data_IF_348438617045
#
_entry.id   IF_348438617045
#
_cell.length_a   1.000
_cell.length_b   1.000
_cell.length_c   1.000
_cell.angle_alpha   90.00
_cell.angle_beta   90.00
_cell.angle_gamma   90.00
#
_symmetry.space_group_name_H-M   'P 1'
#
loop_
_entity.id
_entity.type
_entity.pdbx_description
1 polymer ?
#
# COMPACT_ATOMS: atom_id res chain seq x y z
N UNK A 1 2.71 5.73 -9.93
CA UNK A 1 2.81 6.60 -8.72
C UNK A 1 2.22 7.80 -8.53
N UNK A 2 0.93 7.57 -7.53
CA UNK A 2 -0.10 9.00 -7.60
C UNK A 2 0.85 10.15 -6.95
N UNK A 3 1.70 9.85 -6.29
CA UNK A 3 2.36 11.08 -5.65
C UNK A 3 3.73 11.05 -6.04
N UNK A 4 4.31 11.08 -7.56
CA UNK A 4 5.76 11.44 -7.38
C UNK A 4 6.11 12.90 -7.01
N UNK A 5 7.78 12.77 -6.85
CA UNK A 5 7.78 14.35 -5.89
C UNK A 5 7.66 14.16 -4.42
N UNK A 6 6.57 13.70 -3.57
CA UNK A 6 5.99 14.31 -2.54
C UNK A 6 6.84 13.21 -1.36
N UNK A 7 7.27 13.77 -0.35
CA UNK A 7 7.77 12.85 0.63
C UNK A 7 9.13 12.26 0.35
N UNK A 8 10.10 12.35 -0.02
CA UNK A 8 11.25 11.86 -0.67
C UNK A 8 11.74 11.02 -1.83
N UNK A 9 10.18 10.90 -2.56
CA UNK A 9 10.21 10.64 -3.91
C UNK A 9 10.86 10.65 -5.12
N UNK A 10 11.32 10.61 -6.14
CA UNK A 10 12.07 10.82 -7.59
C UNK A 10 11.17 11.50 -7.75
N UNK A 11 11.90 12.58 -8.55
CA UNK A 11 10.59 13.90 -9.39
C UNK A 11 9.63 12.95 -10.56
N UNK A 12 8.66 13.96 -10.69
CA UNK A 12 7.82 13.56 -11.71
C UNK A 12 8.30 12.98 -12.97
N UNK A 13 8.12 11.84 -13.69
CA UNK A 13 8.39 11.00 -14.74
C UNK A 13 7.87 11.17 -15.81
N UNK A 14 8.45 11.94 -16.31
CA UNK A 14 8.04 12.30 -17.87
C UNK A 14 8.49 11.45 -19.42
N UNK A 15 7.86 10.75 -20.14
CA UNK A 15 8.66 9.89 -21.15
C UNK A 15 9.60 10.28 -21.80
N UNK A 16 9.15 11.83 -22.33
CA UNK A 16 9.87 12.79 -23.23
C UNK A 16 11.28 12.53 -22.86
N UNK A 17 11.34 12.96 -21.26
CA UNK A 17 12.78 12.52 -20.93
C UNK A 17 13.66 11.94 -20.91
N UNK A 18 12.72 10.77 -20.62
CA UNK A 18 13.52 9.24 -20.12
C UNK A 18 13.59 8.24 -21.21
N UNK A 19 12.98 8.44 -22.05
CA UNK A 19 12.64 7.78 -23.69
C UNK A 19 14.51 8.00 -23.98
N UNK A 20 14.60 9.55 -24.42
CA UNK A 20 16.20 9.55 -25.09
C UNK A 20 17.15 8.63 -24.19
N UNK A 21 17.09 8.97 -22.75
CA UNK A 21 18.09 8.22 -21.95
C UNK A 21 17.98 6.78 -21.47
N UNK A 22 16.95 6.11 -21.82
CA UNK A 22 16.83 5.02 -21.99
C UNK A 22 17.36 4.56 -23.14
N UNK A 23 17.50 5.08 -24.18
CA UNK A 23 18.10 4.70 -25.55
C UNK A 23 19.21 4.60 -25.55
N UNK A 24 19.90 5.69 -24.90
CA UNK A 24 21.41 6.29 -25.01
C UNK A 24 22.01 5.20 -23.77
N UNK A 25 21.79 4.85 -23.21
CA UNK A 25 22.33 4.68 -21.87
C UNK A 25 21.89 3.17 -21.24
N UNK A 26 20.32 2.65 -21.54
CA UNK A 26 20.36 1.53 -21.01
C UNK A 26 20.01 0.35 -21.86
N UNK A 27 19.64 0.95 -23.32
CA UNK A 27 19.20 -0.09 -24.48
C UNK A 27 20.83 -0.90 -24.76
N UNK A 28 22.17 -0.04 -24.61
CA UNK A 28 23.32 -1.12 -25.15
C UNK A 28 23.63 -2.14 -24.13
N UNK A 29 23.43 -1.83 -22.23
CA UNK A 29 23.49 -2.64 -21.42
C UNK A 29 22.55 -3.99 -21.70
N UNK A 30 21.33 -3.91 -22.13
CA UNK A 30 20.39 -4.71 -22.42
C UNK A 30 20.83 -5.58 -23.75
N UNK A 31 20.83 -5.29 -24.49
CA UNK A 31 21.38 -6.27 -26.17
C UNK A 31 22.05 -7.18 -25.63
N UNK A 32 22.26 -8.41 -26.28
CA UNK A 32 23.09 -9.46 -25.63
C UNK A 32 23.28 -9.56 -24.29
N UNK A 33 22.48 -9.19 -23.26
CA UNK A 33 22.45 -9.28 -22.24
C UNK A 33 21.74 -10.87 -21.70
N UNK A 34 22.73 -11.70 -21.20
CA UNK A 34 22.14 -13.24 -20.75
C UNK A 34 20.87 -12.68 -19.37
N UNK A 35 19.75 -13.64 -19.64
CA UNK A 35 18.54 -13.52 -19.01
C UNK A 35 18.12 -15.02 -18.35
N UNK A 36 19.46 -15.86 -18.15
CA UNK A 36 19.21 -17.29 -18.05
C UNK A 36 19.12 -16.80 -15.91
N UNK A 37 19.08 -15.64 -15.58
CA UNK A 37 18.68 -15.49 -13.90
C UNK A 37 18.60 -14.13 -13.62
N UNK A 38 17.91 -14.04 -12.98
CA UNK A 38 17.14 -12.61 -12.84
C UNK A 38 17.82 -11.68 -11.47
N UNK A 39 17.53 -12.52 -10.77
CA UNK A 39 18.80 -11.84 -9.47
C UNK A 39 20.09 -10.53 -9.87
N UNK A 40 20.87 -11.21 -10.70
CA UNK A 40 22.04 -10.48 -10.79
C UNK A 40 21.93 -9.33 -12.01
N UNK A 41 20.69 -9.49 -12.72
CA UNK A 41 20.42 -8.28 -13.54
C UNK A 41 19.69 -7.33 -12.92
N UNK A 42 18.43 -7.70 -12.01
CA UNK A 42 18.07 -6.80 -11.25
C UNK A 42 19.04 -6.09 -10.64
N UNK A 43 19.92 -6.42 -9.67
CA UNK A 43 20.28 -5.77 -8.69
C UNK A 43 22.14 -5.07 -9.94
N UNK A 44 22.16 -5.45 -10.73
CA UNK A 44 22.67 -4.60 -11.81
C UNK A 44 22.32 -3.36 -11.91
N UNK A 45 21.29 -3.21 -12.23
CA UNK A 45 20.55 -2.09 -12.92
C UNK A 45 19.73 -1.39 -11.50
N UNK A 46 19.20 -2.19 -10.59
CA UNK A 46 19.31 -1.06 -9.36
C UNK A 46 19.89 -0.24 -8.68
N UNK A 47 21.09 -0.87 -9.14
CA UNK A 47 22.14 0.07 -8.34
C UNK A 47 23.21 0.55 -9.66
N UNK A 48 22.76 0.66 -10.76
CA UNK A 48 23.36 0.93 -11.97
C UNK A 48 23.48 2.94 -11.70
N UNK A 49 24.59 3.56 -12.11
CA UNK A 49 24.77 4.80 -11.48
C UNK A 49 25.23 5.46 -13.38
N UNK A 50 24.29 6.36 -13.75
CA UNK A 50 24.72 7.34 -14.85
C UNK A 50 24.75 8.45 -14.37
N UNK A 51 26.02 9.43 -14.70
CA UNK A 51 26.62 10.53 -14.77
C UNK A 51 26.59 10.76 -12.73
N UNK A 52 27.45 9.32 -11.69
CA UNK A 52 27.53 9.51 -10.71
C UNK A 52 25.88 9.21 -10.04
N UNK A 53 24.42 9.47 -10.65
CA UNK A 53 23.30 9.09 -10.26
C UNK A 53 22.80 7.84 -10.27
N UNK A 54 22.06 7.53 -9.48
CA UNK A 54 21.08 6.35 -9.63
C UNK A 54 20.63 6.47 -10.24
N UNK A 55 20.04 5.44 -10.99
CA UNK A 55 18.72 5.29 -11.94
C UNK A 55 17.23 5.81 -11.34
N UNK A 56 16.20 6.61 -11.93
CA UNK A 56 14.99 6.87 -11.30
C UNK A 56 14.26 5.58 -11.26
N UNK A 57 13.94 5.98 -9.87
CA UNK A 57 13.08 4.47 -9.05
C UNK A 57 12.01 4.06 -10.36
N UNK A 58 11.84 4.52 -11.38
CA UNK A 58 10.28 4.51 -12.67
C UNK A 58 11.41 3.92 -13.74
N UNK A 59 12.46 3.94 -13.72
CA UNK A 59 13.26 3.27 -14.15
C UNK A 59 13.61 2.07 -14.09
N UNK A 60 14.17 1.80 -12.63
CA UNK A 60 14.49 0.41 -11.88
C UNK A 60 13.28 -0.71 -12.02
N UNK A 61 11.77 0.42 -11.41
CA UNK A 61 10.76 -1.11 -11.96
C UNK A 61 10.62 -1.24 -13.08
N UNK A 62 10.41 -0.66 -14.08
CA UNK A 62 10.29 -1.21 -15.50
C UNK A 62 11.31 -1.82 -16.13
N UNK A 63 12.49 -1.60 -15.82
CA UNK A 63 13.60 -2.98 -16.39
C UNK A 63 13.49 -4.05 -15.29
N UNK A 64 13.41 -4.11 -13.64
CA UNK A 64 13.24 -5.05 -13.21
C UNK A 64 12.08 -6.04 -13.29
N UNK A 65 10.82 -5.30 -13.66
CA UNK A 65 9.90 -6.13 -14.57
C UNK A 65 10.38 -6.69 -15.68
N UNK A 66 10.68 -6.64 -17.23
CA UNK A 66 11.40 -6.74 -17.74
C UNK A 66 12.11 -8.04 -18.16
N UNK A 67 13.02 -7.90 -17.09
CA UNK A 67 13.44 -8.66 -16.85
C UNK A 67 13.55 -10.47 -15.74
N UNK A 68 12.54 -9.81 -14.93
CA UNK A 68 12.06 -10.68 -14.47
C UNK A 68 10.67 -11.94 -15.60
N UNK A 69 10.43 -10.85 -16.28
CA UNK A 69 9.41 -11.87 -17.40
C UNK A 69 10.56 -11.83 -18.38
N UNK A 70 11.49 -11.87 -19.01
CA UNK A 70 12.39 -12.33 -19.29
C UNK A 70 13.42 -13.44 -19.01
N UNK A 71 13.40 -13.74 -17.91
CA UNK A 71 13.97 -14.68 -17.57
C UNK A 71 13.13 -15.55 -17.19
N UNK A 72 11.58 -15.36 -17.06
CA UNK A 72 10.38 -16.22 -16.78
C UNK A 72 9.93 -16.95 -18.38
N UNK A 73 10.09 -16.00 -19.84
CA UNK A 73 10.10 -16.97 -20.58
C UNK A 73 11.19 -17.50 -21.42
N UNK A 74 12.12 -17.17 -21.10
CA UNK A 74 13.93 -17.72 -21.22
C UNK A 74 13.90 -19.29 -21.02
N UNK A 75 12.99 -19.20 -19.49
CA UNK A 75 13.42 -20.80 -18.77
C UNK A 75 11.99 -21.34 -18.87
N UNK A 76 10.74 -21.07 -19.81
CA UNK A 76 9.49 -21.59 -19.79
C UNK A 76 8.65 -21.55 -18.16
N UNK A 77 9.24 -20.77 -17.32
CA UNK A 77 8.29 -20.74 -15.87
C UNK A 77 7.48 -19.78 -16.34
N UNK A 78 6.67 -19.27 -14.97
CA UNK A 78 5.80 -18.40 -14.36
C UNK A 78 6.92 -17.75 -13.62
N UNK A 79 6.54 -15.86 -13.76
CA UNK A 79 7.74 -14.81 -13.01
C UNK A 79 7.48 -15.70 -11.51
N UNK A 80 6.26 -15.74 -11.06
CA UNK A 80 6.32 -16.08 -9.35
C UNK A 80 6.80 -17.46 -8.86
N UNK A 81 7.42 -18.44 -10.10
CA UNK A 81 8.25 -19.66 -9.91
C UNK A 81 9.98 -19.23 -10.28
N UNK A 82 9.82 -18.01 -10.89
CA UNK A 82 10.97 -17.48 -10.84
C UNK A 82 11.78 -16.94 -9.47
N UNK A 83 10.88 -16.24 -9.39
CA UNK A 83 10.81 -15.40 -8.02
C UNK A 83 10.83 -16.30 -6.56
N UNK A 84 10.23 -17.68 -6.98
CA UNK A 84 10.49 -18.56 -5.27
C UNK A 84 11.93 -19.06 -6.15
N UNK A 85 12.11 -19.80 -6.72
CA UNK A 85 13.09 -20.39 -6.83
C UNK A 85 14.49 -19.61 -6.47
N UNK A 86 14.81 -17.61 -7.70
CA UNK A 86 15.77 -17.35 -6.70
C UNK A 86 15.70 -17.20 -5.25
N UNK A 87 14.53 -16.92 -4.78
CA UNK A 87 14.68 -16.63 -3.36
C UNK A 87 14.63 -17.54 -2.55
N UNK A 88 14.42 -18.97 -2.99
CA UNK A 88 14.56 -19.93 -2.41
C UNK A 88 13.18 -20.51 -1.47
N UNK A 89 12.04 -19.64 -2.44
CA UNK A 89 10.52 -20.08 -0.99
C UNK A 89 9.64 -21.12 -1.90
N UNK A 90 8.86 -21.56 -1.08
CA UNK A 90 8.18 -22.94 -1.73
C UNK A 90 6.82 -22.10 -2.59
N UNK A 91 6.97 -22.56 -3.51
CA UNK A 91 5.45 -21.87 -4.48
C UNK A 91 4.04 -22.24 -4.06
N UNK A 92 3.69 -22.33 -3.21
CA UNK A 92 2.22 -22.43 -2.49
C UNK A 92 1.27 -22.37 -3.21
N UNK A 93 0.68 -22.60 -3.86
CA UNK A 93 -0.99 -21.82 -4.39
C UNK A 93 -1.78 -21.66 -3.69
N UNK A 94 -1.61 -20.37 -3.38
CA UNK A 94 -2.38 -19.72 -2.12
C UNK A 94 -2.97 -18.45 -2.66
N UNK A 95 -4.34 -18.04 -2.49
CA UNK A 95 -4.24 -16.50 -2.57
C UNK A 95 -4.06 -15.87 -1.93
N UNK A 96 -3.64 -14.41 -2.25
CA UNK A 96 -3.30 -13.34 -1.57
C UNK A 96 -4.55 -12.36 -1.43
N UNK A 97 -5.12 -12.10 -0.13
CA UNK A 97 -6.52 -11.07 -0.04
C UNK A 97 -6.00 -10.30 -1.13
N UNK A 98 -6.69 -9.13 -1.73
CA UNK A 98 -6.63 -8.22 -2.65
C UNK A 98 -7.46 -7.16 -1.85
N UNK A 99 -6.88 -5.76 -1.82
CA UNK A 99 -7.28 -4.54 -1.33
C UNK A 99 -7.56 -3.60 -1.90
N UNK A 100 -8.96 -3.40 -2.50
CA UNK A 100 -9.61 -2.12 -3.28
C UNK A 100 -9.25 -0.57 -2.80
N UNK A 101 -9.06 0.24 -3.39
CA UNK A 101 -8.99 1.24 -3.04
C UNK A 101 -10.14 2.18 -3.41
N UNK A 102 -10.88 3.32 -3.15
CA UNK A 102 -12.43 4.57 -3.62
C UNK A 102 -11.84 5.56 -4.15
N UNK A 103 -10.65 5.51 -3.96
CA UNK A 103 -10.73 7.51 -4.06
C UNK A 103 -11.42 8.47 -3.34
N UNK A 104 -12.14 9.34 -3.76
CA UNK A 104 -13.02 10.48 -3.15
C UNK A 104 -14.06 9.40 -3.07
N UNK A 105 -15.02 8.75 -3.96
CA UNK A 105 -16.09 8.23 -4.66
C UNK A 105 -16.10 6.73 -3.23
N UNK A 106 -16.03 6.87 -2.18
CA UNK A 106 -15.52 6.50 -1.16
C UNK A 106 -17.18 5.73 -0.86
N UNK A 107 -18.17 5.94 -1.54
CA UNK A 107 -19.69 5.25 -1.37
C UNK A 107 -19.90 4.29 -2.31
N UNK A 108 -19.80 4.73 -3.93
CA UNK A 108 -20.19 3.68 -4.89
C UNK A 108 -19.46 2.72 -5.29
N UNK A 109 -17.80 3.44 -4.88
CA UNK A 109 -16.63 2.26 -4.69
C UNK A 109 -17.22 0.92 -4.12
N UNK A 110 -17.50 1.50 -2.74
CA UNK A 110 -17.77 0.67 -2.08
C UNK A 110 -18.80 -0.50 -2.35
N UNK A 111 -19.83 -0.17 -2.76
CA UNK A 111 -21.42 -0.87 -3.86
C UNK A 111 -20.33 -1.87 -4.58
N UNK A 112 -19.29 -1.54 -5.62
CA UNK A 112 -18.51 -1.81 -6.47
C UNK A 112 -17.70 -3.27 -5.62
N UNK A 113 -17.03 -3.08 -4.53
CA UNK A 113 -16.10 -4.00 -4.15
C UNK A 113 -16.64 -4.94 -3.27
N UNK A 114 -18.50 -4.37 -2.58
CA UNK A 114 -18.93 -6.11 -2.19
C UNK A 114 -19.70 -6.70 -3.55
N UNK A 115 -20.48 -6.12 -4.46
CA UNK A 115 -20.78 -6.84 -5.50
C UNK A 115 -19.39 -7.90 -6.37
N UNK A 116 -17.63 -7.28 -6.30
CA UNK A 116 -17.20 -8.29 -6.28
C UNK A 116 -16.57 -8.98 -5.20
N UNK A 117 -16.60 -8.88 -4.21
CA UNK A 117 -16.43 -9.87 -3.43
C UNK A 117 -14.79 -9.07 -2.79
N UNK A 118 -14.50 -8.32 -3.03
CA UNK A 118 -13.16 -7.40 -2.47
C UNK A 118 -12.18 -8.24 -0.73
N UNK A 119 -11.57 -8.41 -0.71
CA UNK A 119 -11.27 -9.14 0.65
C UNK A 119 -10.61 -7.95 1.17
N UNK A 120 -10.16 -7.10 1.17
CA UNK A 120 -10.05 -6.02 2.24
C UNK A 120 -10.52 -4.77 1.44
N UNK A 121 -11.28 -3.33 2.33
CA UNK A 121 -11.44 -2.13 1.06
C UNK A 121 -11.98 -1.54 2.57
N UNK A 122 -11.87 0.17 2.19
CA UNK A 122 -12.03 0.70 0.67
C UNK A 122 -11.04 2.02 0.58
N UNK A 123 -10.19 1.82 1.58
CA UNK A 123 -9.24 2.71 1.64
C UNK A 123 -9.97 4.30 1.61
N UNK A 124 -10.95 4.71 1.62
CA UNK A 124 -12.00 5.86 1.45
C UNK A 124 -10.82 6.92 1.38
N UNK A 125 -10.26 7.60 1.38
CA UNK A 125 -9.15 8.51 0.69
C UNK A 125 -9.71 9.46 2.12
N UNK A 126 -9.35 9.53 3.54
CA UNK A 126 -9.79 10.84 4.61
C UNK A 126 -8.37 11.60 4.92
N UNK A 127 -8.35 12.05 3.89
CA UNK A 127 -7.28 13.00 3.50
C UNK A 127 -7.55 14.89 3.93
N UNK A 128 -8.76 14.60 4.72
CA UNK A 128 -9.01 16.26 5.21
C UNK A 128 -9.81 16.08 6.37
N UNK A 129 -9.36 16.87 7.18
CA UNK A 129 -9.85 17.04 8.76
C UNK A 129 -11.23 17.65 8.65
N UNK A 130 -11.71 18.59 8.16
CA UNK A 130 -12.98 19.34 8.49
C UNK A 130 -14.10 18.23 7.54
N UNK A 131 -13.90 17.77 6.05
CA UNK A 131 -14.80 17.32 5.40
C UNK A 131 -15.33 15.93 5.49
N UNK A 132 -13.52 15.47 5.87
CA UNK A 132 -13.58 13.76 6.01
C UNK A 132 -13.47 12.73 7.05
N UNK A 133 -12.61 13.22 8.24
CA UNK A 133 -12.48 13.07 9.18
C UNK A 133 -13.31 13.46 10.68
N UNK A 134 -13.64 14.71 10.52
CA UNK A 134 -14.29 15.22 11.49
C UNK A 134 -13.41 15.81 12.54
N UNK A 135 -13.80 16.83 13.23
CA UNK A 135 -12.80 17.84 13.83
C UNK A 135 -12.55 16.77 15.50
N UNK A 136 -13.23 16.12 15.49
CA UNK A 136 -13.48 14.97 16.95
C UNK A 136 -13.51 13.60 15.68
N UNK A 137 -13.51 13.41 14.84
CA UNK A 137 -12.85 12.27 14.13
C UNK A 137 -14.68 11.47 13.91
N UNK A 138 -15.51 12.41 14.08
CA UNK A 138 -17.53 12.17 14.09
C UNK A 138 -17.82 11.68 12.65
N UNK A 139 -16.83 12.36 11.45
CA UNK A 139 -17.38 11.87 10.26
C UNK A 139 -17.07 10.64 9.76
N UNK A 140 -15.56 10.51 10.06
CA UNK A 140 -15.00 9.09 10.11
C UNK A 140 -15.46 8.01 10.67
N UNK A 141 -16.43 8.05 12.13
CA UNK A 141 -17.08 6.99 12.70
C UNK A 141 -18.05 6.96 12.10
N UNK A 142 -18.99 7.72 12.02
CA UNK A 142 -19.98 7.50 11.29
C UNK A 142 -19.86 6.96 9.69
N UNK A 143 -18.72 7.76 8.78
CA UNK A 143 -18.37 6.49 7.67
C UNK A 143 -18.12 4.90 7.89
N UNK A 144 -17.46 4.60 9.44
CA UNK A 144 -17.15 2.88 9.48
C UNK A 144 -18.76 2.11 9.64
N UNK A 145 -19.27 3.40 10.36
CA UNK A 145 -20.28 3.07 10.38
C UNK A 145 -21.32 2.12 9.54
N UNK A 146 -21.44 3.34 8.96
CA UNK A 146 -22.33 3.38 7.25
C UNK A 146 -21.87 2.02 6.44
N UNK A 147 -20.31 1.95 6.86
CA UNK A 147 -19.75 1.15 5.60
C UNK A 147 -19.59 -0.54 6.08
N UNK A 148 -19.77 -0.64 7.36
CA UNK A 148 -20.09 -2.30 7.87
C UNK A 148 -21.58 -2.42 7.77
N UNK A 149 -22.29 -1.33 8.08
CA UNK A 149 -23.99 -1.49 7.81
C UNK A 149 -23.84 -1.95 6.16
N UNK A 150 -22.93 -0.76 5.33
CA UNK A 150 -23.55 -1.60 4.10
C UNK A 150 -22.90 -2.66 3.76
N UNK A 151 -22.10 -3.09 3.91
CA UNK A 151 -21.00 -4.60 3.25
C UNK A 151 -22.33 -5.73 4.44
N UNK A 152 -23.01 -5.39 5.40
CA UNK A 152 -23.96 -6.28 6.19
C UNK A 152 -25.55 -6.43 5.21
N UNK A 153 -25.73 -5.61 4.54
CA UNK A 153 -26.71 -5.28 3.78
C UNK A 153 -26.58 -5.93 2.56
N UNK A 154 -25.67 -5.47 1.72
CA UNK A 154 -25.44 -6.20 0.92
C UNK A 154 -25.19 -7.41 0.09
N UNK A 155 -24.38 -7.88 1.11
CA UNK A 155 -23.55 -8.85 1.05
C UNK A 155 -24.75 -10.02 0.43
N UNK A 156 -24.25 -10.83 -0.29
CA UNK A 156 -24.67 -12.26 -0.97
C UNK A 156 -24.57 -13.10 -0.24
N UNK A 157 -23.98 -13.25 0.88
CA UNK A 157 -24.06 -14.65 1.85
C UNK A 157 -23.25 -13.70 2.95
N UNK A 158 -23.66 -14.45 4.12
CA UNK A 158 -22.96 -14.30 5.02
C UNK A 158 -21.46 -14.48 5.57
N UNK A 159 -21.30 -15.53 4.54
CA UNK A 159 -19.63 -16.12 4.96
C UNK A 159 -18.83 -14.26 4.29
N UNK A 160 -19.23 -13.88 3.61
CA UNK A 160 -18.55 -12.28 3.42
C UNK A 160 -18.23 -11.39 4.15
N UNK A 161 -17.13 -11.57 4.39
CA UNK A 161 -16.87 -10.89 6.08
C UNK A 161 -15.34 -10.30 5.44
N UNK A 162 -15.19 -8.85 4.76
CA UNK A 162 -13.98 -8.88 4.73
C UNK A 162 -13.56 -7.86 5.77
N UNK A 163 -12.13 -7.22 5.07
CA UNK A 163 -11.34 -6.12 6.07
C UNK A 163 -11.64 -4.97 6.28
N UNK A 164 -12.06 -4.05 7.12
CA UNK A 164 -11.99 -2.87 6.54
C UNK A 164 -10.63 -2.49 6.60
N UNK A 165 -9.89 -1.30 6.11
CA UNK A 165 -8.84 -0.94 5.84
C UNK A 165 -9.04 0.52 5.16
N UNK A 166 -8.76 1.27 5.75
CA UNK A 166 -9.05 2.94 5.80
C UNK A 166 -7.86 4.11 6.06
N UNK A 167 -7.26 4.56 4.67
CA UNK A 167 -5.96 5.46 5.25
C UNK A 167 -6.77 6.89 5.59
N UNK A 168 -6.00 7.95 6.96
CA UNK A 168 -6.03 8.92 6.86
C UNK A 168 -5.35 9.56 7.08
N UNK A 169 -4.01 9.64 6.29
CA UNK A 169 -3.32 10.48 5.40
C UNK A 169 -2.91 11.66 6.70
N UNK A 170 -2.71 11.01 8.21
CA UNK A 170 -1.83 11.47 9.12
C UNK A 170 -3.47 12.26 9.80
N UNK A 171 -4.50 12.42 9.22
CA UNK A 171 -5.47 13.43 10.23
C UNK A 171 -5.88 13.48 11.44
N UNK A 172 -5.56 12.15 11.86
CA UNK A 172 -5.98 11.83 13.21
C UNK A 172 -4.64 12.45 14.16
N UNK A 173 -3.77 12.40 13.78
CA UNK A 173 -3.25 12.76 14.62
C UNK A 173 -2.89 14.57 14.64
N UNK A 174 -3.79 15.20 13.66
CA UNK A 174 -3.60 16.65 13.66
C UNK A 174 -5.01 17.11 14.46
N UNK A 175 -6.52 16.28 14.85
CA UNK A 175 -6.55 16.74 15.51
C UNK A 175 -6.73 16.31 17.25
N UNK A 176 -5.96 15.65 17.41
CA UNK A 176 -5.22 14.54 18.86
C UNK A 176 -4.10 15.73 19.38
N UNK A 177 -3.37 16.28 18.81
CA UNK A 177 -2.38 17.24 18.62
C UNK A 177 -0.87 16.63 18.53
N UNK A 178 -0.98 15.52 17.93
CA UNK A 178 0.12 13.94 17.83
C UNK A 178 -0.02 13.30 18.85
N UNK A 179 -0.67 13.18 19.92
CA UNK A 179 -0.97 12.75 21.22
C UNK A 179 -1.06 11.06 20.94
N UNK A 180 0.02 10.17 21.06
CA UNK A 180 -0.31 8.91 20.46
C UNK A 180 -1.19 7.95 21.38
N UNK A 181 -1.36 8.81 23.02
CA UNK A 181 -2.15 7.93 23.89
C UNK A 181 -3.80 8.39 23.15
N UNK A 182 -3.86 9.73 22.22
CA UNK A 182 -5.71 10.18 22.62
C UNK A 182 -5.44 9.45 21.16
N UNK A 183 -4.70 9.26 20.28
CA UNK A 183 -4.73 9.18 18.76
C UNK A 183 -5.25 7.54 18.96
N UNK A 184 -4.63 6.46 19.73
CA UNK A 184 -4.92 5.08 19.94
C UNK A 184 -6.62 5.09 20.42
N UNK A 185 -6.80 5.31 21.83
CA UNK A 185 -8.34 5.96 22.18
C UNK A 185 -9.31 5.60 21.10
N UNK A 186 -8.75 6.98 20.24
CA UNK A 186 -9.76 7.22 19.18
C UNK A 186 -9.80 5.87 17.97
N UNK A 187 -8.75 5.22 17.75
CA UNK A 187 -8.59 4.17 16.60
C UNK A 187 -9.49 3.23 17.16
N UNK A 188 -9.17 3.01 18.88
CA UNK A 188 -9.61 1.83 19.57
C UNK A 188 -11.16 2.11 19.52
N UNK A 189 -11.68 2.84 19.80
CA UNK A 189 -13.08 3.57 19.56
C UNK A 189 -13.70 3.14 18.06
N UNK A 190 -13.18 3.23 17.03
CA UNK A 190 -13.96 2.90 16.20
C UNK A 190 -14.12 1.33 15.52
N UNK A 191 -13.51 0.31 17.06
CA UNK A 191 -13.93 -0.82 16.41
C UNK A 191 -15.20 -1.49 16.88
N UNK A 192 -16.11 -0.84 17.04
CA UNK A 192 -17.52 -1.09 17.80
C UNK A 192 -18.41 -0.37 16.33
N UNK A 193 -18.07 0.20 15.85
CA UNK A 193 -18.12 0.59 14.02
C UNK A 193 -18.23 -0.66 13.42
N UNK A 194 -16.97 -1.23 13.11
CA UNK A 194 -17.09 -2.33 12.52
C UNK A 194 -17.99 -3.28 12.30
N UNK A 195 -18.38 -3.39 13.54
CA UNK A 195 -19.81 -4.71 13.77
C UNK A 195 -18.70 -5.90 13.70
N UNK A 196 -17.68 -6.06 14.40
CA UNK A 196 -17.13 -7.49 13.91
C UNK A 196 -16.08 -7.88 12.68
N UNK A 197 -16.30 -6.87 11.61
CA UNK A 197 -15.38 -6.86 10.84
C UNK A 197 -13.91 -6.10 11.13
N UNK A 198 -13.12 -7.24 10.82
CA UNK A 198 -11.53 -6.73 11.35
C UNK A 198 -11.31 -4.88 10.37
N UNK A 199 -10.78 -4.22 11.71
CA UNK A 199 -10.15 -2.71 11.18
C UNK A 199 -8.86 -2.61 11.11
N UNK A 200 -8.22 -1.95 10.10
CA UNK A 200 -7.00 -1.64 9.43
C UNK A 200 -7.12 0.33 9.86
N UNK A 201 -6.22 0.85 10.24
CA UNK A 201 -6.01 2.29 10.06
C UNK A 201 -5.10 2.65 9.39
N UNK A 202 -4.39 2.83 8.31
CA UNK A 202 -3.32 3.38 7.79
C UNK A 202 -3.06 5.22 7.59
N UNK A 203 -1.46 5.09 7.92
CA UNK A 203 -1.54 6.50 8.59
C UNK A 203 -2.14 7.26 9.39
N UNK A 204 -2.44 7.09 10.61
CA UNK A 204 -2.41 7.36 11.75
C UNK A 204 -2.15 9.41 11.87
N UNK A 205 -0.88 9.25 11.55
CA UNK A 205 -0.23 10.17 12.29
C UNK A 205 1.18 10.39 11.08
N UNK A 206 0.99 11.42 10.78
CA UNK A 206 2.07 12.00 9.65
C UNK A 206 3.28 12.96 10.49
N UNK A 207 4.35 12.34 11.35
CA UNK A 207 5.72 13.00 11.79
C UNK A 207 6.39 13.93 11.24
N UNK A 208 6.30 14.09 9.45
CA UNK A 208 7.28 14.71 8.98
C UNK A 208 8.63 14.03 8.45
N UNK A 209 8.87 13.43 9.68
CA UNK A 209 10.11 12.71 9.19
C UNK A 209 10.38 10.89 9.45
N UNK A 210 10.96 10.07 9.47
CA UNK A 210 11.61 8.95 9.45
C UNK A 210 11.28 8.40 10.83
N UNK A 211 12.75 8.91 11.53
CA UNK A 211 12.75 8.85 12.71
C UNK A 211 11.63 8.58 13.64
N UNK A 212 10.94 9.60 13.69
CA UNK A 212 9.62 10.43 14.24
C UNK A 212 8.52 9.33 13.73
N UNK A 213 8.42 9.37 13.01
CA UNK A 213 7.11 8.33 12.53
C UNK A 213 7.26 6.83 13.04
N UNK A 214 8.48 6.57 13.61
CA UNK A 214 8.80 5.48 13.82
C UNK A 214 8.33 4.87 15.13
N UNK A 215 8.53 6.25 15.70
CA UNK A 215 8.60 6.66 17.42
C UNK A 215 6.89 6.47 17.66
N UNK A 216 6.14 7.50 16.69
CA UNK A 216 5.00 7.72 17.18
C UNK A 216 4.16 6.36 16.62
N UNK A 217 4.26 6.10 15.53
CA UNK A 217 3.74 4.66 15.36
C UNK A 217 3.79 3.10 16.57
N UNK A 218 5.30 2.83 16.95
CA UNK A 218 5.59 2.58 18.03
C UNK A 218 4.30 2.95 18.97
N UNK A 219 4.24 4.34 19.79
CA UNK A 219 3.68 4.53 20.48
C UNK A 219 2.29 4.73 20.59
N UNK A 220 1.56 4.56 19.43
CA UNK A 220 0.30 4.24 19.34
C UNK A 220 -0.01 3.08 19.68
N UNK A 221 1.03 2.13 18.36
CA UNK A 221 0.71 0.82 18.64
C UNK A 221 0.55 0.03 20.08
N UNK A 222 1.83 0.44 21.07
CA UNK A 222 2.06 0.01 22.32
C UNK A 222 0.65 0.41 23.20
N UNK A 223 -0.75 0.90 22.57
CA UNK A 223 -1.71 1.81 23.43
C UNK A 223 -2.77 1.03 22.79
N UNK A 224 -2.89 0.86 22.13
CA UNK A 224 -4.03 0.03 20.87
C UNK A 224 -3.75 -1.55 21.41
N UNK A 225 -2.79 -2.43 21.61
CA UNK A 225 -2.85 -3.54 21.96
C UNK A 225 -3.36 -3.97 23.55
N UNK A 226 -4.15 -5.11 23.41
CA UNK A 226 -4.52 -5.42 24.45
C UNK A 226 -3.58 -5.73 25.22
N UNK A 227 -3.71 -5.78 26.79
CA UNK A 227 -3.38 -6.57 27.55
C UNK A 227 -2.50 -8.22 27.41
N UNK A 228 -1.69 -8.60 27.02
CA UNK A 228 -1.65 -10.30 26.66
C UNK A 228 -2.35 -11.26 27.20
N UNK A 229 -3.45 -11.86 26.28
CA UNK A 229 -4.35 -12.82 26.89
C UNK A 229 -3.52 -13.67 27.87
N UNK A 230 -3.61 -14.32 28.99
CA UNK A 230 -2.93 -15.41 29.96
C UNK A 230 -3.38 -16.48 29.29
N UNK A 231 -2.28 -17.77 29.18
CA UNK A 231 -2.36 -18.42 28.55
C UNK A 231 -2.96 -19.70 29.74
#
# INVERSE_FOLDING_TARGET
MQYSGAGGRDPLFLAEHFIPFLNDHIKPLLEGRDVDAFLPNARFFDKLRIDGNLLHTAVRYGLSQALLDATALASGRLKAEVVCDEWQLPCVPEAIPLFGQSGDDRYIAVDKMILKGVDVLPHALINNVEEKLGFQGEKLREYVRWLSDRILSLRTSPRYHPTLHIDVYGTIGLIFDMDPVRCAEYIASLEKEAQGLPLYIEGPVDAGNKPDQIRLLTAITKRADPPPVPA
#
